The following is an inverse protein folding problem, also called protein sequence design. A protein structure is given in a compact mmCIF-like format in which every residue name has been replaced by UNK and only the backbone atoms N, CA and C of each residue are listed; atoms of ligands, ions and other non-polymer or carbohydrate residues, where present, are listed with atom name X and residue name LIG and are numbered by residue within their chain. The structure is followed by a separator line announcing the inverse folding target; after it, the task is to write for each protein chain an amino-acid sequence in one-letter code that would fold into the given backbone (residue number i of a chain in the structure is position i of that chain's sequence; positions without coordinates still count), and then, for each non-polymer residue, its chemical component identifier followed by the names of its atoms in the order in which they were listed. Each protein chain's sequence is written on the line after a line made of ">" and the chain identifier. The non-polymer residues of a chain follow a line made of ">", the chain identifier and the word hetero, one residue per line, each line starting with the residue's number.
data_IF_463841942707
#
_entry.id   IF_463841942707
#
_cell.length_a   1.000
_cell.length_b   1.000
_cell.length_c   1.000
_cell.angle_alpha   90.00
_cell.angle_beta   90.00
_cell.angle_gamma   90.00
#
_symmetry.space_group_name_H-M   'P 1'
#
loop_
_entity.id
_entity.type
_entity.pdbx_description
1 polymer ?
#
# COMPACT_ATOMS: atom_id res chain seq x y z
N UNK A 1 53.30 18.13 65.39
CA UNK A 1 54.00 17.46 64.32
C UNK A 1 53.21 16.54 63.53
N UNK A 2 52.98 17.08 62.24
CA UNK A 2 53.75 16.26 61.60
C UNK A 2 52.75 14.90 61.17
N UNK A 3 52.15 15.38 59.91
CA UNK A 3 52.27 14.34 57.91
C UNK A 3 51.69 12.67 58.48
N UNK A 4 51.31 11.90 57.91
CA UNK A 4 51.17 12.37 56.06
C UNK A 4 49.28 11.06 55.87
N UNK A 5 48.75 11.82 55.19
CA UNK A 5 48.37 10.66 53.55
C UNK A 5 48.96 8.94 53.46
N UNK A 6 47.57 8.28 52.66
CA UNK A 6 47.26 8.48 52.16
C UNK A 6 45.60 7.11 51.45
N UNK A 7 45.22 7.60 50.82
CA UNK A 7 45.21 6.20 49.63
C UNK A 7 43.40 6.03 49.43
N UNK A 8 42.76 6.07 48.09
CA UNK A 8 41.89 5.56 47.52
C UNK A 8 40.63 5.59 47.48
N UNK A 9 39.86 6.34 47.04
CA UNK A 9 38.82 6.79 45.88
C UNK A 9 38.42 5.45 45.24
N UNK A 10 37.66 4.84 45.87
CA UNK A 10 36.88 4.00 44.65
C UNK A 10 35.48 4.50 44.58
N UNK A 11 35.06 5.04 43.45
CA UNK A 11 33.61 5.88 42.79
C UNK A 11 32.91 4.50 42.12
N UNK A 12 32.55 3.54 42.49
CA UNK A 12 31.67 2.60 41.37
C UNK A 12 30.88 3.54 41.29
N UNK A 13 30.88 3.66 39.75
CA UNK A 13 29.82 4.13 39.16
C UNK A 13 28.94 3.41 38.76
N UNK A 14 27.30 3.33 39.31
CA UNK A 14 26.01 2.95 38.12
C UNK A 14 25.77 3.82 37.10
N UNK A 15 26.54 2.87 35.79
CA UNK A 15 26.04 3.30 34.66
C UNK A 15 24.67 2.97 34.34
N UNK A 16 23.69 3.75 34.75
CA UNK A 16 22.39 3.80 34.84
C UNK A 16 22.09 3.86 32.69
N UNK A 17 22.06 2.52 31.98
CA UNK A 17 22.17 3.18 30.61
C UNK A 17 20.38 3.11 30.64
N UNK A 18 20.20 4.32 29.78
CA UNK A 18 19.07 4.47 29.38
C UNK A 18 18.91 3.46 27.58
N UNK A 19 17.64 2.50 27.74
CA UNK A 19 17.35 2.12 26.74
C UNK A 19 16.86 3.18 26.12
N UNK A 20 17.23 3.35 24.68
CA UNK A 20 16.25 4.19 24.24
C UNK A 20 14.61 3.45 23.49
N UNK A 21 14.25 2.96 23.69
CA UNK A 21 12.76 2.61 22.56
C UNK A 21 12.57 3.56 21.74
N UNK A 22 13.19 3.64 20.77
CA UNK A 22 13.33 4.14 19.49
C UNK A 22 11.73 3.24 18.28
N UNK A 23 10.80 3.97 18.63
CA UNK A 23 9.40 3.14 17.87
C UNK A 23 9.88 3.82 16.39
N UNK A 24 10.24 2.72 16.30
CA UNK A 24 10.50 3.13 14.34
C UNK A 24 8.76 3.01 13.93
N UNK A 25 8.15 4.28 13.64
CA UNK A 25 7.74 4.26 12.84
C UNK A 25 7.76 4.14 11.31
N UNK A 26 7.58 2.94 10.60
CA UNK A 26 7.48 2.65 9.88
C UNK A 26 7.08 3.90 9.13
N UNK A 27 7.08 5.11 8.59
CA UNK A 27 6.08 5.81 7.47
C UNK A 27 6.23 5.42 6.24
N UNK A 28 4.75 4.99 6.25
CA UNK A 28 4.26 4.04 4.97
C UNK A 28 4.30 5.26 3.99
N UNK A 29 4.73 4.67 2.58
CA UNK A 29 5.64 5.81 1.75
C UNK A 29 4.10 6.43 0.96
N UNK A 30 4.17 7.68 0.94
CA UNK A 30 2.37 8.49 0.82
C UNK A 30 1.99 7.60 -0.62
N UNK A 31 1.22 6.78 -0.81
CA UNK A 31 0.40 6.83 -2.10
C UNK A 31 0.50 8.30 -2.95
N UNK A 32 0.59 8.06 -4.05
CA UNK A 32 0.66 9.00 -4.99
C UNK A 32 -1.22 9.70 -5.04
N UNK A 33 -1.17 10.69 -4.40
CA UNK A 33 -2.61 10.85 -4.87
C UNK A 33 -3.05 10.89 -6.12
N UNK A 34 -4.10 10.51 -6.91
CA UNK A 34 -4.09 11.10 -8.31
C UNK A 34 -4.36 12.79 -8.11
N UNK A 35 -3.56 13.39 -8.77
CA UNK A 35 -3.97 14.76 -8.69
C UNK A 35 -5.16 15.27 -9.86
N UNK A 36 -5.94 14.24 -10.09
CA UNK A 36 -7.34 14.70 -10.35
C UNK A 36 -7.87 13.75 -10.86
N UNK A 37 -8.41 12.71 -10.12
CA UNK A 37 -9.65 11.34 -10.70
C UNK A 37 -11.00 12.41 -10.83
N UNK A 38 -11.69 11.61 -12.08
CA UNK A 38 -13.06 12.73 -12.26
C UNK A 38 -13.72 12.35 -10.79
N UNK A 39 -15.17 13.33 -11.41
CA UNK A 39 -16.02 13.08 -10.27
C UNK A 39 -16.76 12.08 -9.94
N UNK A 40 -17.31 11.05 -10.82
CA UNK A 40 -17.30 9.46 -11.23
C UNK A 40 -16.65 8.74 -10.16
N UNK A 41 -15.33 8.91 -10.30
CA UNK A 41 -14.28 7.85 -9.46
C UNK A 41 -14.33 8.36 -8.21
N UNK A 42 -14.59 9.27 -7.61
CA UNK A 42 -14.72 10.09 -6.52
C UNK A 42 -15.82 9.73 -5.51
N UNK A 43 -17.28 9.71 -6.61
CA UNK A 43 -18.76 9.23 -5.96
C UNK A 43 -18.07 7.76 -6.10
N UNK A 44 -17.68 6.96 -6.92
CA UNK A 44 -17.75 5.50 -6.38
C UNK A 44 -16.71 5.13 -5.15
N UNK A 45 -15.72 5.84 -5.40
CA UNK A 45 -15.11 5.21 -3.77
C UNK A 45 -15.65 5.51 -2.77
N UNK A 46 -16.61 6.65 -2.66
CA UNK A 46 -17.19 7.25 -1.23
C UNK A 46 -18.58 6.21 -1.29
N UNK A 47 -18.85 5.62 -2.60
CA UNK A 47 -20.03 4.48 -2.30
C UNK A 47 -19.79 3.33 -1.63
N UNK A 48 -18.09 2.82 -2.01
CA UNK A 48 -17.84 1.76 -1.97
C UNK A 48 -17.30 2.09 -0.19
N UNK A 49 -16.76 3.09 0.07
CA UNK A 49 -16.43 3.46 1.75
C UNK A 49 -17.55 3.90 2.64
N UNK A 50 -18.52 3.93 2.32
CA UNK A 50 -19.68 4.05 3.29
C UNK A 50 -20.63 2.34 3.06
N UNK A 51 -20.06 1.97 2.51
CA UNK A 51 -20.71 0.42 2.76
C UNK A 51 -19.28 -0.49 3.28
N UNK A 52 -18.39 -0.21 3.28
CA UNK A 52 -17.31 -0.57 4.42
C UNK A 52 -17.53 -0.06 5.60
N UNK A 53 -17.80 1.32 5.67
CA UNK A 53 -17.64 1.74 7.64
C UNK A 53 -19.07 0.97 7.88
N UNK A 54 -20.26 0.85 7.38
CA UNK A 54 -21.62 -0.11 7.63
C UNK A 54 -21.04 -1.25 8.33
N UNK A 55 -19.74 -2.15 7.26
CA UNK A 55 -19.63 -3.69 7.67
C UNK A 55 -18.59 -3.22 8.53
N UNK A 56 -18.25 -1.86 9.85
CA UNK A 56 -17.41 -1.69 10.72
C UNK A 56 -15.51 -1.98 10.39
N UNK A 57 -15.47 -1.83 8.68
CA UNK A 57 -14.43 -2.17 8.13
C UNK A 57 -13.87 0.13 7.68
N UNK A 58 -12.87 0.13 7.78
CA UNK A 58 -11.81 0.99 7.42
C UNK A 58 -11.70 1.05 6.02
N UNK A 59 -12.41 2.55 5.91
CA UNK A 59 -12.29 2.83 4.38
C UNK A 59 -10.77 3.07 4.00
N UNK A 60 -11.07 2.81 2.38
CA UNK A 60 -9.98 2.77 1.60
C UNK A 60 -9.48 4.10 0.82
N UNK A 61 -8.44 4.47 -0.13
CA UNK A 61 -7.87 5.24 -0.71
C UNK A 61 -7.85 5.03 -2.08
N UNK A 62 -7.99 6.05 -2.69
CA UNK A 62 -7.19 5.63 -4.29
C UNK A 62 -5.68 5.94 -4.28
N UNK A 63 -5.19 4.45 -5.23
CA UNK A 63 -4.00 4.13 -5.65
C UNK A 63 -3.58 4.36 -7.40
N UNK A 64 -2.94 5.40 -7.75
CA UNK A 64 -2.75 5.39 -8.55
C UNK A 64 -2.16 4.31 -9.60
N UNK A 65 -1.73 3.14 -9.48
CA UNK A 65 -0.69 2.41 -9.86
C UNK A 65 -2.03 1.41 -10.19
N UNK A 66 -2.73 0.93 -8.82
CA UNK A 66 -3.52 0.28 -9.28
C UNK A 66 -5.13 0.20 -10.05
N UNK A 67 -5.42 1.65 -10.08
CA UNK A 67 -6.02 2.41 -10.78
C UNK A 67 -5.88 2.23 -12.28
N UNK A 68 -4.72 2.61 -12.72
CA UNK A 68 -4.21 2.66 -13.72
C UNK A 68 -4.24 0.92 -14.66
N UNK A 69 -3.96 0.56 -13.23
CA UNK A 69 -3.45 -1.53 -13.73
C UNK A 69 -5.35 -1.81 -14.27
N UNK A 70 -6.60 -1.76 -13.45
CA UNK A 70 -7.66 -1.99 -13.52
C UNK A 70 -8.45 -1.56 -14.71
N UNK A 71 -7.65 -0.11 -15.49
CA UNK A 71 -8.61 0.58 -16.55
C UNK A 71 -7.43 -0.33 -17.60
N UNK A 72 -6.54 -1.06 -17.47
CA UNK A 72 -5.77 -1.70 -18.60
C UNK A 72 -6.60 -2.69 -18.87
N UNK A 73 -7.22 -3.65 -17.74
CA UNK A 73 -7.78 -4.83 -18.24
C UNK A 73 -9.14 -4.50 -18.38
N UNK A 74 -9.51 -3.31 -17.93
CA UNK A 74 -11.35 -2.92 -18.01
C UNK A 74 -10.66 -2.68 -19.82
N UNK A 75 -10.15 -2.20 -20.21
CA UNK A 75 -9.78 -1.53 -21.77
C UNK A 75 -9.51 -3.11 -22.73
N UNK A 76 -9.03 -4.18 -22.18
CA UNK A 76 -8.87 -5.13 -22.34
C UNK A 76 -9.88 -6.14 -22.85
N UNK A 77 -10.79 -6.10 -21.73
CA UNK A 77 -12.12 -6.99 -21.71
C UNK A 77 -13.38 -6.05 -23.13
N UNK A 78 -12.65 -4.72 -23.20
CA UNK A 78 -13.98 -3.98 -24.02
C UNK A 78 -13.20 -4.83 -25.53
N UNK A 79 -12.15 -4.62 -25.54
CA UNK A 79 -11.45 -5.15 -27.32
C UNK A 79 -11.65 -6.41 -27.30
N UNK A 80 -12.09 -7.11 -26.44
CA UNK A 80 -11.94 -8.65 -26.71
C UNK A 80 -13.30 -9.18 -26.22
N UNK A 81 -14.49 -8.49 -25.53
CA UNK A 81 -15.52 -8.95 -25.32
C UNK A 81 -16.22 -10.39 -26.49
N UNK A 82 -16.43 -10.39 -27.70
CA UNK A 82 -16.82 -11.11 -28.53
C UNK A 82 -15.89 -12.38 -28.39
N UNK A 83 -14.66 -12.57 -28.61
CA UNK A 83 -13.88 -13.31 -27.90
C UNK A 83 -14.13 -14.99 -27.17
N UNK A 84 -13.83 -15.91 -27.77
CA UNK A 84 -14.37 -16.87 -26.54
C UNK A 84 -13.24 -16.92 -25.34
N UNK A 85 -11.83 -16.29 -25.11
CA UNK A 85 -10.72 -16.07 -24.39
C UNK A 85 -11.52 -15.37 -23.38
N UNK A 86 -12.38 -15.05 -23.36
CA UNK A 86 -12.58 -13.53 -21.84
C UNK A 86 -14.36 -13.62 -22.06
N UNK A 87 -14.85 -14.87 -22.21
CA UNK A 87 -15.81 -15.17 -21.41
C UNK A 87 -16.39 -15.79 -20.25
N UNK A 88 -17.27 -15.73 -19.35
CA UNK A 88 -17.07 -16.15 -18.35
C UNK A 88 -16.48 -15.76 -17.51
N UNK A 89 -15.53 -16.78 -16.84
CA UNK A 89 -14.69 -16.73 -15.87
C UNK A 89 -13.33 -16.78 -16.61
N UNK A 90 -13.30 -17.19 -17.69
CA UNK A 90 -12.00 -16.31 -18.33
C UNK A 90 -11.87 -14.82 -18.59
N UNK A 91 -12.65 -14.27 -18.77
CA UNK A 91 -12.37 -12.21 -18.12
C UNK A 91 -10.89 -12.73 -17.39
N UNK A 92 -10.62 -13.12 -16.43
CA UNK A 92 -9.96 -12.64 -15.41
C UNK A 92 -8.52 -13.29 -15.80
N UNK A 93 -8.55 -13.89 -17.11
CA UNK A 93 -7.34 -14.60 -18.19
C UNK A 93 -6.79 -13.93 -19.00
N UNK A 94 -5.76 -12.99 -19.06
CA UNK A 94 -5.44 -11.83 -20.26
C UNK A 94 -4.62 -13.21 -21.14
N UNK A 95 -5.00 -12.87 -22.56
CA UNK A 95 -4.16 -13.53 -23.71
C UNK A 95 -3.14 -12.47 -23.92
N UNK A 96 -1.75 -12.89 -23.94
CA UNK A 96 -0.79 -11.81 -24.28
C UNK A 96 -0.80 -11.58 -25.89
N UNK A 97 -1.53 -12.24 -26.39
CA UNK A 97 -1.59 -12.37 -28.23
C UNK A 97 -2.60 -11.27 -28.42
N UNK A 98 -3.48 -10.86 -27.46
CA UNK A 98 -4.62 -10.14 -27.92
C UNK A 98 -4.95 -8.56 -27.95
N UNK A 99 -5.29 -7.83 -28.66
CA UNK A 99 -5.50 -6.38 -28.50
C UNK A 99 -5.49 -6.00 -26.72
N UNK A 100 -4.23 -4.78 -26.94
CA UNK A 100 -4.68 -4.13 -25.38
C UNK A 100 -4.27 -4.88 -24.09
N UNK A 101 -3.58 -6.29 -24.01
CA UNK A 101 -2.84 -6.96 -23.27
C UNK A 101 -1.94 -6.13 -22.93
N UNK A 102 -1.92 -6.14 -21.81
CA UNK A 102 -0.79 -5.56 -20.31
C UNK A 102 -0.15 -6.55 -19.09
N UNK A 103 1.21 -6.36 -18.64
CA UNK A 103 1.23 -6.98 -17.97
C UNK A 103 0.64 -6.29 -16.25
N UNK A 104 0.82 -5.25 -16.45
CA UNK A 104 -0.15 -4.97 -15.36
C UNK A 104 -1.90 -4.82 -15.38
N UNK A 105 -2.13 -5.15 -16.55
CA UNK A 105 -4.38 -5.51 -16.64
C UNK A 105 -4.22 -7.02 -16.17
N UNK A 106 -3.23 -7.68 -16.66
CA UNK A 106 -3.19 -9.56 -16.83
C UNK A 106 -2.99 -9.70 -15.04
N UNK A 107 -1.80 -8.69 -14.41
CA UNK A 107 -2.54 -8.57 -12.84
C UNK A 107 -3.33 -8.46 -12.01
N UNK A 108 -3.89 -7.29 -12.72
CA UNK A 108 -4.72 -6.46 -11.67
C UNK A 108 -6.48 -8.01 -12.28
N UNK A 109 -6.73 -8.18 -13.43
CA UNK A 109 -7.70 -9.14 -13.53
C UNK A 109 -7.65 -10.25 -12.64
N UNK A 110 -6.30 -10.87 -12.11
CA UNK A 110 -6.42 -11.92 -11.04
C UNK A 110 -6.63 -11.74 -10.06
N UNK A 111 -7.07 -11.02 -9.48
CA UNK A 111 -7.31 -10.31 -7.93
C UNK A 111 -8.88 -10.69 -7.23
#
# INVERSE_FOLDING_TARGET
>A
MHRAFVSSLFVTGLVLGAVNAGAVSAARPATPVIESASQDVYQALAQVNAVREAAGLRPVTLDAKLSSACEQHARYLVLNIARPEVRGLLAHQEVPTLPGYTPEGAAAGKA
#
